data_IF_305035854745
#
_entry.id   IF_305035854745
#
_cell.length_a   1.000
_cell.length_b   1.000
_cell.length_c   1.000
_cell.angle_alpha   90.00
_cell.angle_beta   90.00
_cell.angle_gamma   90.00
#
_symmetry.space_group_name_H-M   'P 1'
#
loop_
_entity.id
_entity.type
_entity.pdbx_description
1 polymer ?
#
# COMPACT_ATOMS: atom_id res chain seq x y z
N UNK A 1 -34.55 18.37 -4.74
CA UNK A 1 -34.42 16.72 -5.14
C UNK A 1 -34.18 16.28 -3.67
N UNK A 2 -35.15 14.82 -3.99
CA UNK A 2 -35.20 13.99 -3.38
C UNK A 2 -34.27 12.65 -3.07
N UNK A 3 -33.64 12.31 -2.64
CA UNK A 3 -32.56 11.35 -2.24
C UNK A 3 -32.88 9.88 -3.91
N UNK A 4 -34.35 9.70 -3.75
CA UNK A 4 -34.62 8.72 -4.59
C UNK A 4 -34.31 9.34 -6.14
N UNK A 5 -34.72 10.72 -6.34
CA UNK A 5 -34.64 11.60 -7.39
C UNK A 5 -33.06 11.43 -7.89
N UNK A 6 -32.17 11.25 -6.61
CA UNK A 6 -30.55 11.52 -7.07
C UNK A 6 -29.79 9.78 -7.24
N UNK A 7 -30.88 9.24 -6.85
CA UNK A 7 -30.14 7.46 -7.32
C UNK A 7 -31.02 7.67 -8.17
N UNK A 8 -32.02 8.27 -9.01
CA UNK A 8 -32.20 7.58 -10.35
C UNK A 8 -31.14 8.50 -11.40
N UNK A 9 -30.98 9.73 -10.92
CA UNK A 9 -29.73 10.70 -11.67
C UNK A 9 -28.62 9.72 -11.99
N UNK A 10 -28.06 9.20 -10.90
CA UNK A 10 -26.86 8.58 -10.58
C UNK A 10 -26.63 7.27 -11.59
N UNK A 11 -27.40 6.60 -11.31
CA UNK A 11 -27.80 5.07 -12.17
C UNK A 11 -28.37 5.48 -13.49
N UNK A 12 -28.71 6.60 -13.95
CA UNK A 12 -28.70 6.97 -15.35
C UNK A 12 -27.67 7.24 -15.92
N UNK A 13 -26.79 7.78 -15.34
CA UNK A 13 -25.55 8.05 -15.35
C UNK A 13 -24.24 6.64 -15.76
N UNK A 14 -24.81 5.38 -14.92
CA UNK A 14 -24.08 4.37 -14.94
C UNK A 14 -23.31 3.88 -16.70
N UNK A 15 -22.45 3.45 -16.61
CA UNK A 15 -22.02 2.59 -17.81
C UNK A 15 -21.13 1.44 -17.42
N UNK A 16 -20.92 0.49 -18.37
CA UNK A 16 -19.85 -0.55 -18.66
C UNK A 16 -20.78 -1.63 -17.89
N UNK A 17 -19.89 -2.23 -16.84
CA UNK A 17 -20.44 -3.17 -15.91
C UNK A 17 -20.99 -2.88 -15.01
N UNK A 18 -21.36 -1.30 -14.24
CA UNK A 18 -21.33 -0.85 -13.32
C UNK A 18 -23.37 -0.60 -13.78
N UNK A 19 -23.48 -0.18 -15.33
CA UNK A 19 -24.64 -0.62 -15.66
C UNK A 19 -25.70 -1.80 -15.95
N UNK A 20 -24.60 -2.84 -16.27
CA UNK A 20 -25.15 -4.06 -16.69
C UNK A 20 -25.54 -4.50 -15.17
N UNK A 21 -24.77 -4.35 -13.79
CA UNK A 21 -25.14 -4.81 -12.76
C UNK A 21 -26.71 -4.24 -12.04
N UNK A 22 -26.75 -2.96 -12.07
CA UNK A 22 -27.63 -2.33 -12.02
C UNK A 22 -28.78 -2.30 -12.78
N UNK A 23 -28.95 -2.26 -14.08
CA UNK A 23 -29.93 -2.83 -15.05
C UNK A 23 -30.59 -4.30 -15.20
N UNK A 24 -29.31 -5.61 -15.25
CA UNK A 24 -29.54 -6.98 -15.94
C UNK A 24 -29.42 -7.66 -14.19
N UNK A 25 -28.42 -7.34 -13.70
CA UNK A 25 -27.76 -8.50 -12.78
C UNK A 25 -29.20 -8.32 -11.35
N UNK A 26 -28.99 -6.75 -10.98
CA UNK A 26 -30.50 -6.65 -9.86
C UNK A 26 -31.85 -6.81 -10.20
N UNK A 27 -32.41 -7.20 -9.29
CA UNK A 27 -33.85 -7.53 -9.63
C UNK A 27 -34.84 -6.30 -9.53
N UNK A 28 -35.96 -5.78 -9.59
CA UNK A 28 -36.57 -4.66 -9.20
C UNK A 28 -36.71 -4.71 -8.18
N UNK A 29 -37.06 -5.45 -6.98
CA UNK A 29 -37.23 -5.55 -5.53
C UNK A 29 -36.03 -4.87 -4.83
N UNK A 30 -34.49 -5.50 -5.64
CA UNK A 30 -33.19 -5.02 -5.31
C UNK A 30 -33.34 -3.65 -5.53
N UNK A 31 -33.47 -3.33 -6.37
CA UNK A 31 -33.64 -1.99 -7.33
C UNK A 31 -34.29 -0.94 -6.23
N UNK A 32 -35.50 -1.11 -5.82
CA UNK A 32 -36.58 -0.64 -5.31
C UNK A 32 -35.58 -0.53 -3.45
N UNK A 33 -35.28 -1.29 -2.94
CA UNK A 33 -35.21 -1.63 -1.74
C UNK A 33 -34.09 -0.61 -1.51
N UNK A 34 -33.26 -0.20 -2.29
CA UNK A 34 -32.22 0.67 -2.54
C UNK A 34 -32.53 1.83 -2.61
N UNK A 35 -33.53 2.03 -3.76
CA UNK A 35 -34.39 3.35 -3.44
C UNK A 35 -34.91 3.78 -2.33
N UNK A 36 -35.56 3.25 -1.21
CA UNK A 36 -36.75 3.28 -0.68
C UNK A 36 -35.99 3.25 1.02
N UNK A 37 -34.26 2.89 1.00
CA UNK A 37 -33.79 3.04 1.78
C UNK A 37 -33.54 4.12 2.77
N UNK A 38 -33.95 3.96 4.22
CA UNK A 38 -34.06 4.82 5.21
C UNK A 38 -32.82 3.89 6.53
N UNK A 39 -32.82 5.02 7.08
CA UNK A 39 -31.95 4.73 8.34
C UNK A 39 -32.70 5.65 9.85
N UNK A 40 -32.35 4.85 10.56
CA UNK A 40 -33.12 5.39 12.03
C UNK A 40 -32.47 5.85 12.69
N UNK A 41 -32.38 7.01 13.05
CA UNK A 41 -31.46 7.70 14.12
C UNK A 41 -32.08 8.13 14.84
N UNK A 42 -31.87 7.67 16.07
CA UNK A 42 -32.30 7.78 17.48
C UNK A 42 -32.06 9.51 18.17
N UNK A 43 -32.70 10.32 18.38
CA UNK A 43 -32.83 11.76 18.97
C UNK A 43 -33.25 11.51 20.61
N UNK A 44 -32.12 12.11 21.47
CA UNK A 44 -32.84 12.03 22.55
C UNK A 44 -33.41 13.33 22.67
N UNK A 45 -34.54 12.87 23.08
CA UNK A 45 -35.27 13.88 23.37
C UNK A 45 -35.84 14.18 25.01
N UNK A 46 -36.15 15.75 25.54
CA UNK A 46 -36.47 16.04 26.61
C UNK A 46 -37.51 14.84 27.41
N UNK A 47 -38.51 14.32 26.31
CA UNK A 47 -39.82 13.63 26.89
C UNK A 47 -39.28 11.54 26.27
N UNK A 48 -38.07 11.15 25.86
CA UNK A 48 -37.82 9.95 26.08
C UNK A 48 -36.73 9.91 24.12
N UNK A 49 -36.84 8.87 24.55
CA UNK A 49 -36.46 8.54 22.61
C UNK A 49 -36.89 8.77 21.58
N UNK A 50 -37.01 9.72 20.26
CA UNK A 50 -37.55 9.82 19.78
C UNK A 50 -36.71 9.23 18.24
N UNK A 51 -37.23 8.32 17.72
CA UNK A 51 -36.74 7.47 15.90
C UNK A 51 -37.23 8.18 15.43
N UNK A 52 -36.03 9.08 13.97
CA UNK A 52 -35.93 9.73 13.09
C UNK A 52 -36.16 8.87 12.45
N UNK A 53 -36.90 8.60 10.98
CA UNK A 53 -36.42 8.08 10.16
C UNK A 53 -36.18 8.89 9.12
N UNK A 54 -35.00 8.66 8.23
CA UNK A 54 -34.23 9.36 7.53
C UNK A 54 -34.00 8.65 6.20
N UNK A 55 -34.61 8.98 4.87
CA UNK A 55 -33.94 8.97 3.47
C UNK A 55 -32.16 8.39 3.59
N UNK A 56 -31.93 7.53 3.09
CA UNK A 56 -30.38 6.59 3.26
C UNK A 56 -30.41 5.83 1.94
N UNK A 57 -30.93 6.07 1.11
CA UNK A 57 -31.04 5.80 -0.77
C UNK A 57 -29.58 5.86 -1.11
N UNK A 58 -28.82 7.26 -0.87
CA UNK A 58 -27.53 7.34 -1.31
C UNK A 58 -26.47 6.36 -0.80
N UNK A 59 -26.59 6.40 0.48
CA UNK A 59 -25.58 5.79 0.81
C UNK A 59 -26.05 4.21 0.97
N UNK A 60 -26.89 4.08 1.10
CA UNK A 60 -27.41 2.20 0.36
C UNK A 60 -26.72 2.05 -1.13
N UNK A 61 -27.02 2.79 -2.13
CA UNK A 61 -26.06 2.82 -3.03
C UNK A 61 -25.17 2.60 -3.58
N UNK A 62 -24.70 3.50 -2.64
CA UNK A 62 -22.61 3.47 -2.60
C UNK A 62 -22.83 2.35 -1.99
N UNK A 63 -23.14 2.28 -0.87
CA UNK A 63 -22.55 0.60 -0.10
C UNK A 63 -22.71 -0.46 -1.07
N UNK A 64 -23.73 -0.71 -1.87
CA UNK A 64 -24.14 -2.10 -2.49
C UNK A 64 -23.11 -1.85 -3.67
N UNK A 65 -22.81 -0.64 -4.29
CA UNK A 65 -22.33 -0.79 -5.14
C UNK A 65 -20.45 -1.31 -5.15
N UNK A 66 -19.66 -0.70 -3.77
CA UNK A 66 -18.87 -1.30 -3.37
C UNK A 66 -18.65 -2.50 -2.58
N UNK A 67 -19.97 -2.83 -2.05
CA UNK A 67 -20.17 -4.48 -1.70
C UNK A 67 -20.10 -5.51 -2.71
N UNK A 68 -20.68 -5.14 -4.05
CA UNK A 68 -20.47 -5.93 -4.97
C UNK A 68 -19.64 -5.70 -5.95
N UNK A 69 -18.30 -4.80 -6.13
CA UNK A 69 -17.17 -4.54 -6.96
C UNK A 69 -16.29 -5.35 -6.43
N UNK A 70 -16.05 -4.55 -5.12
CA UNK A 70 -15.31 -4.81 -4.17
C UNK A 70 -15.12 -5.46 -3.31
N UNK A 71 -16.37 -6.52 -2.70
CA UNK A 71 -16.51 -7.09 -1.65
C UNK A 71 -16.58 -6.61 -0.05
N UNK A 72 -15.34 -7.21 0.56
CA UNK A 72 -15.72 -6.55 2.33
C UNK A 72 -15.42 -5.42 1.66
N UNK A 73 -15.07 -4.30 2.39
CA UNK A 73 -14.96 -3.27 3.00
C UNK A 73 -14.33 -2.73 3.87
N UNK A 74 -14.08 -3.96 4.72
CA UNK A 74 -13.44 -4.65 6.11
C UNK A 74 -11.86 -5.31 5.79
N UNK A 75 -11.60 -6.18 4.71
CA UNK A 75 -10.99 -7.28 4.60
C UNK A 75 -10.07 -7.05 3.31
N UNK A 76 -10.19 -5.70 2.84
CA UNK A 76 -8.70 -5.69 2.31
C UNK A 76 -7.76 -4.74 3.44
N UNK A 77 -7.98 -4.61 4.34
CA UNK A 77 -6.84 -4.70 5.56
C UNK A 77 -5.98 -5.91 5.61
N UNK A 78 -6.65 -6.95 6.06
CA UNK A 78 -5.91 -8.10 6.55
C UNK A 78 -5.65 -8.66 5.50
N UNK A 79 -6.14 -9.02 4.19
CA UNK A 79 -5.23 -9.46 2.93
C UNK A 79 -4.63 -8.47 2.89
N UNK A 80 -4.33 -7.31 2.55
CA UNK A 80 -3.48 -6.19 2.10
C UNK A 80 -2.18 -6.48 3.01
N UNK A 81 -2.37 -6.59 4.51
CA UNK A 81 -1.52 -6.55 5.85
C UNK A 81 -0.76 -7.82 5.65
N UNK A 82 -1.12 -9.46 5.47
CA UNK A 82 -0.67 -10.49 5.18
C UNK A 82 0.11 -10.67 3.78
N UNK A 83 -0.45 -9.93 2.91
CA UNK A 83 0.45 -9.52 1.41
C UNK A 83 1.45 -8.68 1.99
N UNK A 84 1.55 -7.80 2.39
CA UNK A 84 2.47 -6.85 2.98
C UNK A 84 3.62 -7.77 4.04
N UNK A 85 3.02 -8.23 4.90
CA UNK A 85 4.03 -8.89 5.77
C UNK A 85 4.47 -10.08 5.03
N UNK A 86 4.25 -10.84 3.75
CA UNK A 86 4.76 -11.72 2.85
C UNK A 86 6.08 -10.86 2.38
N UNK A 87 6.02 -9.94 1.57
CA UNK A 87 6.67 -8.99 0.58
C UNK A 87 8.59 -9.32 1.50
N UNK A 88 9.26 -9.97 0.59
CA UNK A 88 10.31 -9.93 0.23
C UNK A 88 11.06 -9.15 -1.04
N UNK A 89 12.18 -8.88 -1.31
CA UNK A 89 12.97 -8.09 -2.38
C UNK A 89 14.24 -9.51 -2.19
N UNK A 90 13.73 -10.32 -2.85
CA UNK A 90 15.22 -11.47 -2.92
C UNK A 90 16.57 -10.93 -3.65
N UNK A 91 15.90 -9.88 -4.55
CA UNK A 91 17.11 -9.75 -5.88
C UNK A 91 17.37 -8.31 -6.15
N UNK A 92 17.79 -7.62 -5.58
CA UNK A 92 18.81 -5.90 -5.71
C UNK A 92 17.75 -5.70 -7.21
N UNK A 93 18.03 -6.15 -8.17
CA UNK A 93 17.42 -5.77 -9.82
C UNK A 93 16.00 -5.67 -9.29
N UNK A 94 15.34 -6.19 -8.28
CA UNK A 94 13.63 -6.17 -8.44
C UNK A 94 13.58 -4.99 -7.51
N UNK A 95 14.25 -4.18 -6.44
CA UNK A 95 13.86 -3.25 -5.75
C UNK A 95 13.24 -1.93 -5.72
N UNK A 96 13.10 -1.54 -7.18
CA UNK A 96 12.63 -0.34 -7.47
C UNK A 96 10.86 -0.63 -7.56
N UNK A 97 10.72 -2.18 -7.80
CA UNK A 97 9.32 -3.03 -8.02
C UNK A 97 9.06 -3.14 -6.63
N UNK A 98 10.05 -3.40 -5.88
CA UNK A 98 10.22 -4.08 -4.11
C UNK A 98 9.50 -2.52 -3.42
N UNK A 99 10.01 -1.36 -4.10
CA UNK A 99 10.07 -0.08 -3.33
C UNK A 99 8.68 0.59 -3.53
N UNK A 100 7.94 0.68 -4.62
CA UNK A 100 7.07 0.56 -5.60
C UNK A 100 5.60 0.24 -5.13
N UNK A 101 5.48 -1.18 -4.89
CA UNK A 101 4.67 -1.74 -4.71
C UNK A 101 4.54 -1.92 -2.54
N UNK A 102 5.53 -2.39 -2.21
CA UNK A 102 5.33 -1.93 -0.49
C UNK A 102 4.96 -0.73 -0.28
N UNK A 103 5.34 0.51 -0.98
CA UNK A 103 5.20 2.05 -0.28
C UNK A 103 3.27 2.47 -0.71
N UNK A 104 2.93 1.33 -1.94
CA UNK A 104 1.36 1.52 -2.50
C UNK A 104 0.15 0.85 -1.48
N UNK A 105 1.23 -0.56 -0.92
CA UNK A 105 0.25 -1.19 -0.02
C UNK A 105 0.20 -0.90 1.64
N UNK A 106 1.39 -0.08 1.63
CA UNK A 106 1.41 0.15 3.15
C UNK A 106 0.68 1.70 3.65
N UNK A 107 0.24 2.57 2.80
CA UNK A 107 -0.46 3.59 2.47
C UNK A 107 -2.18 3.72 2.61
N UNK A 108 -2.46 2.42 2.52
CA UNK A 108 -3.71 1.98 2.34
C UNK A 108 -3.98 1.26 3.99
N UNK A 109 -2.92 1.30 4.56
CA UNK A 109 -3.12 0.77 6.02
C UNK A 109 -3.20 2.15 7.07
N UNK A 110 -3.97 1.73 7.92
CA UNK A 110 -4.44 2.47 9.37
C UNK A 110 -2.78 2.90 9.67
N UNK A 111 -2.14 1.90 10.08
CA UNK A 111 -1.01 1.47 11.21
C UNK A 111 0.60 1.95 10.30
N UNK A 112 0.12 2.92 9.15
CA UNK A 112 1.04 3.15 8.34
C UNK A 112 2.41 3.78 8.63
N UNK A 113 1.66 4.73 9.60
CA UNK A 113 2.87 5.49 10.56
C UNK A 113 4.05 4.65 11.01
N UNK A 114 3.18 3.75 12.24
CA UNK A 114 4.25 2.78 12.78
C UNK A 114 5.64 2.50 12.62
N UNK A 115 6.34 2.31 13.16
CA UNK A 115 7.78 2.07 12.91
C UNK A 115 8.13 0.88 12.76
N UNK A 116 7.00 -0.18 13.12
CA UNK A 116 7.06 -1.58 12.73
C UNK A 116 7.47 -2.03 11.16
N UNK A 117 6.75 -1.03 10.42
CA UNK A 117 6.73 -1.10 8.90
C UNK A 117 8.28 -0.54 8.62
N UNK A 118 8.87 0.15 9.21
CA UNK A 118 10.37 0.63 8.69
C UNK A 118 11.27 -0.59 8.73
N UNK A 119 10.81 -0.99 10.31
CA UNK A 119 12.07 -2.58 9.89
C UNK A 119 11.01 -3.67 9.05
N UNK A 120 10.13 -3.85 8.79
CA UNK A 120 9.94 -5.03 7.75
C UNK A 120 10.15 -4.46 6.32
N UNK A 121 10.43 -3.44 6.34
CA UNK A 121 10.68 -2.85 5.06
C UNK A 121 12.06 -3.12 4.45
N UNK A 122 13.05 -3.36 5.86
CA UNK A 122 14.41 -3.59 5.84
C UNK A 122 14.93 -4.97 5.65
N UNK A 123 13.56 -5.30 6.65
CA UNK A 123 13.99 -7.19 6.92
C UNK A 123 13.81 -7.84 5.43
N UNK A 124 12.47 -7.29 4.75
CA UNK A 124 12.38 -7.98 3.08
C UNK A 124 13.65 -7.82 2.28
N UNK A 125 14.87 -6.80 2.64
CA UNK A 125 15.70 -6.77 1.81
C UNK A 125 16.62 -8.17 1.53
N UNK A 126 17.77 -8.45 0.33
CA UNK A 126 18.88 -9.28 0.72
C UNK A 126 19.34 -9.38 1.86
N UNK A 127 19.71 -10.50 2.76
CA UNK A 127 20.18 -10.42 3.96
C UNK A 127 22.10 -10.19 4.37
N UNK A 128 22.41 -9.88 2.90
CA UNK A 128 23.92 -9.33 3.24
C UNK A 128 23.90 -7.63 3.00
N UNK A 129 22.56 -7.06 1.88
CA UNK A 129 22.72 -5.77 1.66
C UNK A 129 21.88 -5.33 3.37
N UNK A 130 20.74 -5.75 3.94
CA UNK A 130 20.40 -5.51 5.10
C UNK A 130 21.64 -5.51 6.63
N UNK A 131 22.29 -6.35 6.20
CA UNK A 131 23.60 -6.24 7.09
C UNK A 131 24.32 -4.85 6.98
N UNK A 132 24.50 -4.65 5.99
CA UNK A 132 25.05 -3.47 5.37
C UNK A 132 24.98 -2.43 6.01
N UNK A 133 23.18 -2.17 5.87
CA UNK A 133 22.66 -1.30 6.05
C UNK A 133 22.36 -1.16 7.27
N UNK A 134 22.25 -2.13 8.18
CA UNK A 134 22.32 -1.59 9.85
C UNK A 134 23.98 -1.11 10.20
N UNK A 135 24.76 -1.88 9.74
CA UNK A 135 26.09 -1.49 9.91
C UNK A 135 26.40 -0.08 9.60
N UNK A 136 26.04 0.63 8.25
CA UNK A 136 26.22 1.90 8.24
C UNK A 136 25.07 2.59 8.78
N UNK A 137 23.86 2.11 8.91
CA UNK A 137 22.82 3.41 10.23
C UNK A 137 23.88 3.59 11.43
N UNK A 138 24.15 2.86 11.72
CA UNK A 138 24.98 2.57 13.05
C UNK A 138 26.41 3.36 13.23
N UNK A 139 26.68 3.31 12.08
CA UNK A 139 28.22 4.42 11.94
C UNK A 139 28.00 5.36 11.55
N UNK A 140 26.45 5.86 10.84
CA UNK A 140 26.45 7.22 10.56
C UNK A 140 25.86 8.07 12.02
N UNK A 141 25.44 7.25 12.91
CA UNK A 141 24.78 7.46 14.17
C UNK A 141 25.98 7.92 14.83
N UNK A 142 27.06 8.20 14.60
CA UNK A 142 27.97 7.77 16.19
C UNK A 142 28.28 6.19 16.97
N UNK A 143 27.67 5.19 15.97
CA UNK A 143 27.39 4.07 17.13
C UNK A 143 26.36 4.05 18.23
N UNK A 144 25.16 4.94 18.20
CA UNK A 144 24.16 5.11 18.62
C UNK A 144 23.28 4.27 17.84
N UNK A 145 22.30 3.41 18.75
CA UNK A 145 21.21 2.97 17.92
C UNK A 145 20.43 3.63 16.76
N UNK A 146 19.77 2.48 15.90
CA UNK A 146 18.96 3.66 14.93
C UNK A 146 17.48 4.45 15.53
N UNK A 147 17.48 5.60 15.69
CA UNK A 147 15.94 6.37 15.58
C UNK A 147 15.23 5.94 14.44
N UNK A 148 14.54 4.91 14.96
CA UNK A 148 13.26 4.26 14.07
C UNK A 148 12.09 5.28 13.56
N UNK A 149 11.93 6.13 14.99
CA UNK A 149 10.88 6.98 14.95
C UNK A 149 11.31 8.29 14.20
N UNK A 150 12.35 9.17 13.88
CA UNK A 150 12.79 10.13 13.40
C UNK A 150 13.27 9.59 12.09
N UNK A 151 13.83 8.79 11.48
CA UNK A 151 14.44 8.57 10.08
C UNK A 151 13.13 8.63 9.32
N UNK A 152 13.17 9.29 8.02
CA UNK A 152 12.49 8.60 7.17
C UNK A 152 12.51 7.64 5.92
N UNK A 153 11.77 7.27 5.15
CA UNK A 153 11.69 6.15 3.84
C UNK A 153 12.92 7.23 3.35
N UNK A 154 12.87 7.79 2.96
CA UNK A 154 13.38 8.59 2.11
C UNK A 154 14.94 8.49 2.43
N UNK A 155 15.35 8.64 3.60
CA UNK A 155 16.49 8.23 4.56
C UNK A 155 17.14 6.78 4.45
N UNK A 156 16.09 5.85 4.27
CA UNK A 156 16.63 4.58 4.54
C UNK A 156 16.57 4.03 3.15
N UNK A 157 15.87 4.71 2.16
CA UNK A 157 16.47 4.39 0.96
C UNK A 157 17.57 4.96 0.03
N UNK A 158 17.88 6.44 0.59
CA UNK A 158 19.20 6.86 0.13
C UNK A 158 20.55 5.91 0.59
N UNK A 159 20.29 5.74 1.91
CA UNK A 159 21.22 4.60 2.83
C UNK A 159 21.36 3.25 2.22
N UNK A 160 20.20 2.67 1.60
CA UNK A 160 20.30 1.40 0.45
C UNK A 160 20.89 1.42 -0.47
N UNK A 161 20.75 2.48 -0.88
CA UNK A 161 21.81 3.05 -2.54
C UNK A 161 22.84 3.07 -2.10
N UNK A 162 23.50 4.08 -1.16
CA UNK A 162 24.69 4.43 -0.73
C UNK A 162 25.29 2.40 -0.83
N UNK A 163 24.94 1.94 0.23
CA UNK A 163 25.36 0.13 0.62
C UNK A 163 25.16 -0.44 -0.97
N UNK A 164 24.69 -0.19 -1.78
CA UNK A 164 24.62 -0.78 -3.06
C UNK A 164 25.65 -0.55 -3.96
N UNK A 165 25.88 0.92 -3.67
CA UNK A 165 26.90 1.20 -4.21
C UNK A 165 28.32 0.74 -4.25
N UNK A 166 28.77 0.89 -2.63
CA UNK A 166 29.74 0.15 -1.69
C UNK A 166 29.80 -1.16 -2.18
N UNK A 167 28.71 -1.63 -2.29
CA UNK A 167 29.57 -3.25 -2.60
C UNK A 167 29.56 -3.51 -4.39
N UNK A 168 29.09 -2.62 -5.00
CA UNK A 168 29.14 -2.76 -6.52
C UNK A 168 31.25 -2.05 -6.96
N UNK A 169 31.71 -1.13 -5.77
CA UNK A 169 32.42 -0.72 -5.62
C UNK A 169 33.67 -1.99 -5.97
N UNK A 170 33.51 -2.61 -4.35
CA UNK A 170 34.21 -3.06 -3.37
C UNK A 170 34.23 -4.82 -4.51
N UNK A 171 33.07 -4.70 -5.47
CA UNK A 171 33.00 -6.17 -6.42
C UNK A 171 34.17 -5.64 -7.57
N UNK A 172 34.29 -4.96 -8.05
CA UNK A 172 35.11 -3.71 -8.96
C UNK A 172 36.94 -4.16 -8.84
N UNK A 173 36.89 -3.75 -7.55
CA UNK A 173 38.24 -3.87 -6.96
C UNK A 173 38.87 -5.64 -6.29
N UNK A 174 37.61 -6.28 -6.60
CA UNK A 174 38.00 -7.86 -5.75
C UNK A 174 37.39 -8.76 -6.93
N UNK A 175 38.45 -8.33 -7.88
CA UNK A 175 38.79 -9.11 -9.37
C UNK A 175 39.09 -10.54 -8.86
N UNK A 176 39.52 -11.34 -7.24
CA UNK A 176 39.84 -12.59 -7.42
C UNK A 176 38.97 -12.91 -5.91
N UNK A 177 37.83 -13.43 -5.57
CA UNK A 177 37.49 -14.52 -4.39
C UNK A 177 36.18 -14.48 -4.68
N UNK A 178 35.87 -16.13 -4.97
CA UNK A 178 34.23 -16.90 -5.00
C UNK A 178 32.83 -16.29 -4.94
N UNK A 179 32.37 -16.84 -6.26
CA UNK A 179 30.64 -17.91 -6.10
C UNK A 179 29.71 -17.37 -5.20
N UNK A 180 29.46 -16.13 -6.28
CA UNK A 180 27.87 -16.01 -6.83
C UNK A 180 27.94 -15.28 -7.89
N UNK A 181 27.84 -15.51 -9.35
CA UNK A 181 27.91 -14.86 -10.68
C UNK A 181 26.21 -14.17 -10.35
N UNK A 182 25.41 -14.49 -10.19
CA UNK A 182 24.10 -13.98 -10.12
C UNK A 182 23.81 -12.81 -9.42
N UNK A 183 24.33 -13.01 -8.43
CA UNK A 183 23.96 -11.82 -7.36
C UNK A 183 24.84 -10.75 -7.61
N UNK A 184 26.12 -10.71 -8.27
CA UNK A 184 27.05 -9.59 -8.82
C UNK A 184 26.49 -8.84 -10.19
N UNK A 185 25.67 -9.97 -11.05
CA UNK A 185 24.95 -9.17 -12.18
C UNK A 185 23.68 -8.25 -11.73
N UNK A 186 23.21 -8.90 -10.15
CA UNK A 186 21.51 -8.43 -10.05
C UNK A 186 22.07 -7.14 -9.00
N UNK A 187 23.08 -6.82 -8.60
CA UNK A 187 23.78 -5.93 -7.22
C UNK A 187 24.35 -4.90 -8.77
N UNK A 188 25.18 -4.90 -9.68
CA UNK A 188 25.26 -4.64 -10.84
C UNK A 188 23.88 -3.65 -11.80
N UNK A 189 22.82 -4.26 -12.03
CA UNK A 189 21.95 -3.98 -12.04
C UNK A 189 21.01 -3.27 -11.59
N UNK A 190 20.73 -3.09 -10.49
CA UNK A 190 20.36 -1.95 -9.38
C UNK A 190 21.08 -0.48 -9.81
N UNK A 191 22.50 -1.03 -9.76
CA UNK A 191 23.55 0.41 -9.59
C UNK A 191 23.15 1.14 -11.29
N UNK A 192 23.45 0.28 -12.28
CA UNK A 192 22.42 1.32 -13.25
C UNK A 192 21.30 1.69 -13.19
N UNK A 193 20.18 1.44 -12.71
CA UNK A 193 18.99 1.47 -12.73
C UNK A 193 18.61 2.95 -12.18
N UNK A 194 19.85 3.40 -11.22
CA UNK A 194 19.76 4.39 -10.65
C UNK A 194 20.54 5.56 -11.40
N UNK A 195 21.19 5.11 -12.13
CA UNK A 195 22.21 6.50 -13.21
C UNK A 195 23.17 6.04 -12.79
N UNK A 196 23.60 5.22 -11.59
CA UNK A 196 25.23 4.72 -11.02
C UNK A 196 26.46 4.94 -11.71
N UNK A 197 26.01 5.22 -12.94
CA UNK A 197 27.48 5.00 -14.23
C UNK A 197 28.67 6.00 -13.74
N UNK A 198 29.67 4.98 -12.44
CA UNK A 198 30.93 5.69 -12.13
C UNK A 198 31.59 5.81 -13.94
N UNK A 199 31.40 6.49 -14.82
CA UNK A 199 32.21 6.89 -15.92
C UNK A 199 33.35 7.89 -15.53
N UNK A 200 34.46 7.42 -15.49
CA UNK A 200 35.64 8.43 -14.43
C UNK A 200 35.84 9.58 -15.92
N UNK A 201 35.39 10.96 -15.57
CA UNK A 201 35.75 11.35 -16.93
C UNK A 201 37.28 12.10 -16.80
#
# INVERSE_FOLDING_TARGET
>A
MSQREIVNALTAGFTGNLRSWWHNHLTDANREAIKDAVFEKMEQGPNGDVVIIQPNSINTLVYAVIKHFVGRTTLYSDQSLEALLGMKCPKMSDFKWYKDIFMSRLYNLTTCRDVVWKHKYVEGLPKYVREKFYSTMVTNSGGTDIDWEGISYRDINSTIQKVCLEICQQQKHATKIAKDSDYRKEVRSFCKQYGIDNTPS
#
